data_IF_226748980033
#
_entry.id   IF_226748980033
#
_cell.length_a   1.000
_cell.length_b   1.000
_cell.length_c   1.000
_cell.angle_alpha   90.00
_cell.angle_beta   90.00
_cell.angle_gamma   90.00
#
_symmetry.space_group_name_H-M   'P 1'
#
loop_
_entity.id
_entity.type
_entity.pdbx_description
1 polymer ?
#
# COMPACT_ATOMS: atom_id res chain seq x y z
N UNK A 1 19.69 -4.80 11.53
CA UNK A 1 19.92 -3.73 11.22
C UNK A 1 19.84 -2.36 10.91
N UNK A 2 20.62 -2.53 9.58
CA UNK A 2 20.77 -1.76 8.80
C UNK A 2 19.75 -1.81 7.77
N UNK A 3 19.13 -2.79 7.55
CA UNK A 3 17.90 -2.80 6.31
C UNK A 3 16.60 -1.72 6.71
N UNK A 4 16.66 -1.40 8.49
CA UNK A 4 15.47 -1.20 9.08
C UNK A 4 16.08 0.70 8.89
N UNK A 5 17.34 1.09 8.62
CA UNK A 5 17.61 2.36 8.39
C UNK A 5 17.73 2.52 6.74
N UNK A 6 18.04 2.05 6.09
CA UNK A 6 17.92 1.81 4.55
C UNK A 6 16.52 2.03 4.27
N UNK A 7 15.24 1.31 4.95
CA UNK A 7 13.83 1.47 4.49
C UNK A 7 13.49 2.54 5.38
N UNK A 8 13.77 3.38 6.03
CA UNK A 8 13.25 4.77 6.71
C UNK A 8 13.49 5.67 6.31
N UNK A 9 15.35 5.81 5.49
CA UNK A 9 15.89 6.95 4.44
C UNK A 9 14.98 6.98 2.95
N UNK A 10 15.00 5.48 2.58
CA UNK A 10 14.36 4.79 1.15
C UNK A 10 12.59 5.31 1.13
N UNK A 11 11.84 5.50 2.66
CA UNK A 11 10.68 5.54 2.61
C UNK A 11 10.34 7.20 2.83
N UNK A 12 11.38 7.93 3.25
CA UNK A 12 11.29 9.33 3.24
C UNK A 12 11.77 10.26 2.23
N UNK A 13 12.70 9.50 1.82
CA UNK A 13 13.04 10.16 0.16
C UNK A 13 11.77 10.14 -1.06
N UNK A 14 11.04 8.80 -0.67
CA UNK A 14 10.29 7.98 -1.51
C UNK A 14 8.85 9.65 -1.05
N UNK A 15 8.48 10.06 0.38
CA UNK A 15 7.39 10.46 0.45
C UNK A 15 7.67 11.97 -0.15
N UNK A 16 8.71 12.62 -0.01
CA UNK A 16 8.93 13.62 -0.50
C UNK A 16 8.82 14.04 -2.02
N UNK A 17 9.77 13.33 -2.52
CA UNK A 17 9.65 13.14 -4.01
C UNK A 17 7.97 13.07 -4.72
N UNK A 18 7.64 12.41 -3.90
CA UNK A 18 5.79 11.59 -4.34
C UNK A 18 5.36 13.30 -4.27
N UNK A 19 5.52 13.91 -3.04
CA UNK A 19 4.41 15.61 -2.54
C UNK A 19 5.33 16.74 -3.72
N UNK A 20 6.54 16.11 -3.80
CA UNK A 20 6.95 17.02 -5.51
C UNK A 20 6.47 17.11 -6.29
N UNK A 21 6.26 15.83 -6.84
CA UNK A 21 5.42 15.35 -8.45
C UNK A 21 3.95 15.62 -8.07
N UNK A 22 3.55 15.51 -6.97
CA UNK A 22 1.88 15.71 -6.75
C UNK A 22 1.48 17.31 -6.64
N UNK A 23 2.33 17.81 -6.28
CA UNK A 23 2.46 19.31 -5.97
C UNK A 23 2.79 20.24 -7.64
N UNK A 24 3.59 19.32 -8.20
CA UNK A 24 3.73 20.01 -9.70
C UNK A 24 2.14 18.81 -10.65
N UNK A 25 2.23 18.62 -10.13
CA UNK A 25 0.54 17.97 -11.42
C UNK A 25 -0.74 18.49 -11.18
N UNK A 26 -0.53 18.88 -9.33
CA UNK A 26 -1.67 19.88 -8.65
C UNK A 26 -1.63 20.67 -7.72
N UNK A 27 -0.79 21.77 -8.42
CA UNK A 27 -0.72 22.64 -7.23
C UNK A 27 -1.98 23.50 -6.12
N UNK A 28 -3.11 23.14 -6.23
CA UNK A 28 -4.42 23.30 -5.55
C UNK A 28 -4.34 22.59 -4.57
N UNK A 29 -3.50 21.14 -4.42
CA UNK A 29 -3.41 20.51 -3.29
C UNK A 29 -2.89 20.79 -1.98
N UNK A 30 -3.28 21.15 -0.96
CA UNK A 30 -3.07 21.58 -0.36
C UNK A 30 -1.64 20.79 0.67
N UNK A 31 -0.80 21.50 0.76
CA UNK A 31 0.67 21.31 1.03
C UNK A 31 0.69 20.44 2.65
N UNK A 32 -0.02 20.65 3.51
CA UNK A 32 -0.77 20.54 4.67
C UNK A 32 -0.97 19.14 4.53
N UNK A 33 -1.90 19.08 4.04
CA UNK A 33 -2.46 17.78 3.52
C UNK A 33 -1.07 16.72 3.50
N UNK A 34 -0.36 17.09 2.55
CA UNK A 34 0.97 15.95 2.16
C UNK A 34 1.61 15.92 2.91
N UNK A 35 2.02 16.85 3.70
CA UNK A 35 2.98 16.90 4.78
C UNK A 35 1.93 16.16 6.46
N UNK A 36 1.06 16.04 6.43
CA UNK A 36 0.12 15.28 7.44
C UNK A 36 -0.17 13.79 7.06
N UNK A 37 -0.33 13.40 5.71
CA UNK A 37 0.00 12.15 5.34
C UNK A 37 1.41 11.61 5.25
N UNK A 38 2.25 12.30 5.32
CA UNK A 38 3.76 11.59 5.26
C UNK A 38 3.88 11.67 7.31
N UNK A 39 4.01 12.06 7.90
CA UNK A 39 3.86 12.29 9.22
C UNK A 39 2.85 10.96 9.55
N UNK A 40 1.84 10.69 9.33
CA UNK A 40 1.05 9.47 9.55
C UNK A 40 2.26 8.34 8.98
N UNK A 41 2.40 8.28 7.97
CA UNK A 41 3.16 7.34 7.07
C UNK A 41 4.22 6.51 7.71
N UNK A 42 5.27 7.73 8.35
CA UNK A 42 6.33 7.14 8.84
C UNK A 42 5.98 6.83 10.40
N UNK A 43 4.98 7.39 10.94
CA UNK A 43 4.24 6.63 12.51
C UNK A 43 3.88 5.44 12.05
N UNK A 44 3.27 4.98 11.02
CA UNK A 44 2.85 3.74 11.14
C UNK A 44 4.26 2.98 10.93
N UNK A 45 4.95 3.34 9.93
CA UNK A 45 6.11 2.34 9.80
C UNK A 45 7.08 2.05 10.80
N UNK A 46 7.37 3.59 12.04
CA UNK A 46 7.60 3.15 13.25
C UNK A 46 6.57 1.94 14.21
N UNK A 47 5.53 2.48 14.19
CA UNK A 47 4.57 0.99 14.61
C UNK A 47 4.66 -0.45 14.34
N UNK A 48 4.48 -0.53 12.95
CA UNK A 48 4.87 -1.46 12.46
C UNK A 48 6.15 -2.17 12.21
N UNK A 49 7.04 -1.44 11.99
CA UNK A 49 9.08 -2.23 12.29
C UNK A 49 8.84 -2.48 14.04
N UNK A 50 8.17 -1.37 15.17
CA UNK A 50 8.23 -1.90 16.46
C UNK A 50 7.50 -3.27 16.36
N UNK A 51 6.18 -3.43 15.90
CA UNK A 51 5.46 -4.65 16.39
C UNK A 51 6.34 -5.36 15.72
N UNK A 52 6.63 -5.64 14.80
CA UNK A 52 7.54 -7.01 14.02
C UNK A 52 8.44 -7.55 14.85
N UNK A 53 9.23 -6.28 15.32
CA UNK A 53 10.59 -6.50 16.52
C UNK A 53 9.78 -7.16 17.63
N UNK A 54 9.05 -6.34 18.09
CA UNK A 54 8.12 -7.10 19.31
C UNK A 54 7.36 -8.72 19.18
N UNK A 55 7.06 -8.95 18.06
CA UNK A 55 6.80 -10.04 17.79
C UNK A 55 7.37 -11.10 17.68
N UNK A 56 8.45 -10.85 16.96
CA UNK A 56 9.48 -12.06 16.61
C UNK A 56 10.95 -12.00 17.81
N UNK A 57 10.87 -11.14 18.67
CA UNK A 57 11.59 -11.51 20.31
C UNK A 57 10.71 -12.29 21.39
N UNK A 58 9.29 -11.88 21.31
CA UNK A 58 8.36 -12.78 22.11
C UNK A 58 7.90 -14.26 21.90
N UNK A 59 8.22 -14.50 20.71
CA UNK A 59 7.42 -16.14 19.95
C UNK A 59 8.98 -16.64 19.95
N UNK A 60 9.91 -16.67 20.05
CA UNK A 60 11.16 -17.32 19.82
C UNK A 60 11.04 -18.06 18.01
N UNK A 61 10.32 -17.26 17.60
CA UNK A 61 10.12 -18.25 16.57
C UNK A 61 10.98 -18.31 15.28
N UNK A 62 11.57 -19.37 14.15
CA UNK A 62 12.33 -19.56 13.59
C UNK A 62 11.78 -18.33 12.25
N UNK A 63 12.20 -17.88 11.53
CA UNK A 63 12.19 -16.97 10.57
C UNK A 63 11.38 -17.62 9.82
N UNK A 64 10.15 -17.21 9.90
CA UNK A 64 8.72 -17.38 9.36
C UNK A 64 8.97 -18.33 7.98
N UNK A 65 8.64 -19.25 8.30
CA UNK A 65 8.88 -20.75 7.33
C UNK A 65 8.58 -19.88 5.86
N UNK A 66 9.30 -20.28 5.64
CA UNK A 66 9.98 -19.36 3.84
C UNK A 66 8.89 -19.49 2.80
N UNK A 67 8.49 -20.73 3.08
CA UNK A 67 7.37 -21.72 2.48
C UNK A 67 6.34 -20.44 2.71
N UNK A 68 5.76 -20.21 3.84
CA UNK A 68 4.27 -19.13 4.24
C UNK A 68 4.80 -17.85 3.91
N UNK A 69 5.99 -17.64 3.79
CA UNK A 69 6.31 -15.75 3.15
C UNK A 69 5.87 -16.42 1.70
N UNK A 70 6.84 -17.14 0.92
CA UNK A 70 6.20 -17.17 -0.57
C UNK A 70 4.86 -17.42 -0.79
N UNK A 71 4.32 -18.34 -0.01
CA UNK A 71 2.65 -18.49 -0.33
C UNK A 71 1.87 -16.75 -0.27
N UNK A 72 2.15 -16.28 1.11
CA UNK A 72 1.86 -14.95 1.17
C UNK A 72 2.31 -14.10 0.15
N UNK A 73 3.82 -13.95 -0.16
CA UNK A 73 3.70 -13.41 -1.31
C UNK A 73 3.00 -13.77 -2.67
N UNK A 74 2.94 -15.03 -3.06
CA UNK A 74 2.07 -15.71 -4.32
C UNK A 74 0.45 -14.83 -4.34
N UNK A 75 0.21 -15.01 -3.13
CA UNK A 75 -1.30 -15.00 -2.91
C UNK A 75 -1.65 -12.80 -2.99
N UNK A 76 -0.96 -12.11 -2.63
CA UNK A 76 -0.77 -10.83 -2.68
C UNK A 76 -0.37 -11.07 -4.17
N UNK A 77 0.29 -11.07 -4.70
CA UNK A 77 0.62 -10.42 -6.29
C UNK A 77 -0.57 -11.22 -7.13
N UNK A 78 -1.31 -12.20 -6.86
CA UNK A 78 -2.39 -12.97 -7.61
C UNK A 78 -3.54 -11.80 -7.21
N UNK A 79 -3.75 -11.30 -5.65
CA UNK A 79 -4.35 -10.25 -5.27
C UNK A 79 -4.25 -9.30 -6.06
N UNK A 80 -3.21 -9.01 -6.34
CA UNK A 80 -2.98 -7.17 -7.00
C UNK A 80 -3.27 -7.16 -8.16
N UNK A 81 -3.31 -8.51 -8.80
CA UNK A 81 -3.58 -8.36 -10.54
C UNK A 81 -4.79 -8.80 -10.82
N UNK A 82 -5.24 -9.14 -9.67
CA UNK A 82 -7.07 -9.23 -9.95
C UNK A 82 -7.39 -7.90 -9.19
N UNK A 83 -6.98 -6.94 -8.44
CA UNK A 83 -7.37 -5.28 -8.47
C UNK A 83 -7.30 -4.94 -9.81
N UNK A 84 -6.52 -5.05 -10.26
CA UNK A 84 -6.23 -4.12 -11.47
C UNK A 84 -7.01 -4.35 -12.89
N UNK A 85 -7.51 -6.05 -12.84
CA UNK A 85 -8.63 -6.10 -13.60
C UNK A 85 -9.77 -5.87 -13.23
N UNK A 86 -10.40 -5.48 -11.66
CA UNK A 86 -11.17 -4.78 -11.17
C UNK A 86 -11.47 -3.37 -11.77
N UNK A 87 -10.38 -2.68 -11.74
CA UNK A 87 -10.12 -1.61 -12.27
C UNK A 87 -10.38 -1.16 -13.53
N UNK A 88 -10.17 -1.87 -14.38
CA UNK A 88 -10.01 -2.01 -15.98
C UNK A 88 -11.63 -2.22 -16.12
N UNK A 89 -12.28 -3.22 -15.37
CA UNK A 89 -13.47 -3.30 -15.79
C UNK A 89 -14.46 -1.78 -15.44
N UNK A 90 -14.20 -1.81 -14.17
CA UNK A 90 -14.73 -0.24 -13.62
C UNK A 90 -14.92 0.80 -14.74
N UNK A 91 -13.54 1.12 -15.38
CA UNK A 91 -13.24 2.03 -16.28
C UNK A 91 -14.32 1.87 -17.49
N UNK A 92 -13.91 0.75 -17.93
CA UNK A 92 -14.85 0.07 -18.91
C UNK A 92 -16.16 0.56 -18.90
N UNK A 93 -16.82 0.27 -17.70
CA UNK A 93 -18.36 0.15 -16.96
C UNK A 93 -18.75 1.66 -16.97
N UNK A 94 -17.93 2.02 -16.65
CA UNK A 94 -17.87 3.74 -15.93
C UNK A 94 -18.57 4.19 -17.96
N UNK A 95 -17.07 4.13 -18.80
CA UNK A 95 -17.39 4.67 -20.27
C UNK A 95 -18.64 4.40 -20.95
N UNK A 96 -19.12 3.05 -20.62
CA UNK A 96 -20.40 2.54 -21.51
C UNK A 96 -21.16 3.27 -20.58
N UNK A 97 -21.95 3.38 -19.45
CA UNK A 97 -22.69 4.50 -18.86
C UNK A 97 -22.27 5.74 -19.15
N UNK A 98 -21.68 6.00 -20.10
CA UNK A 98 -21.50 7.57 -20.42
C UNK A 98 -21.00 8.33 -19.80
N UNK A 99 -20.08 8.08 -18.83
CA UNK A 99 -19.46 8.82 -18.05
C UNK A 99 -18.08 9.49 -18.79
N UNK A 100 -18.36 11.25 -18.93
CA UNK A 100 -17.34 11.55 -19.82
C UNK A 100 -15.79 11.43 -19.44
N UNK A 101 -15.73 11.80 -18.15
CA UNK A 101 -14.75 12.02 -17.28
C UNK A 101 -15.19 11.45 -16.26
N UNK A 102 -13.99 10.41 -15.14
CA UNK A 102 -13.95 9.92 -13.57
C UNK A 102 -12.99 11.05 -13.06
N UNK A 103 -13.69 11.41 -11.67
CA UNK A 103 -13.15 12.44 -11.04
C UNK A 103 -11.82 11.82 -10.30
N UNK A 104 -10.67 11.86 -10.52
CA UNK A 104 -9.23 11.57 -10.17
C UNK A 104 -9.47 11.28 -8.69
N UNK A 105 -10.12 11.36 -7.72
CA UNK A 105 -10.47 11.40 -6.47
C UNK A 105 -11.59 10.56 -6.28
N UNK A 106 -12.13 9.88 -7.03
CA UNK A 106 -12.98 8.54 -7.37
C UNK A 106 -12.26 7.58 -7.86
N UNK A 107 -11.27 7.43 -8.67
CA UNK A 107 -9.91 6.15 -8.98
C UNK A 107 -9.29 6.18 -8.06
N UNK A 108 -9.00 7.36 -7.18
CA UNK A 108 -7.87 6.92 -6.14
C UNK A 108 -8.43 6.59 -4.99
N UNK A 109 -9.68 6.42 -4.95
CA UNK A 109 -10.46 6.11 -3.32
C UNK A 109 -10.55 4.45 -3.77
N UNK A 110 -11.30 4.26 -4.99
CA UNK A 110 -11.51 2.75 -5.62
C UNK A 110 -10.31 2.22 -5.49
N UNK A 111 -9.09 2.65 -6.37
CA UNK A 111 -8.07 1.37 -5.84
C UNK A 111 -7.45 1.71 -4.82
N UNK A 112 -7.51 2.64 -4.20
CA UNK A 112 -6.89 2.40 -2.34
C UNK A 112 -7.72 1.72 -1.44
N UNK A 113 -8.95 1.59 -1.61
CA UNK A 113 -10.23 0.26 -1.59
C UNK A 113 -9.68 -0.81 -1.75
N UNK A 114 -9.43 -1.11 -3.09
CA UNK A 114 -9.16 -2.47 -3.58
C UNK A 114 -7.79 -3.12 -3.59
N UNK A 115 -6.78 -2.28 -3.44
CA UNK A 115 -5.59 -2.46 -3.35
C UNK A 115 -5.15 -3.12 -1.59
N UNK A 116 -6.26 -2.06 -0.77
CA UNK A 116 -6.13 -2.61 0.90
C UNK A 116 -6.89 -3.76 1.21
N UNK A 117 -8.29 -3.91 0.34
CA UNK A 117 -9.15 -5.24 0.32
C UNK A 117 -7.86 -6.49 0.18
N UNK A 118 -6.87 -6.25 -0.85
CA UNK A 118 -5.95 -7.68 -1.51
C UNK A 118 -5.14 -7.80 -0.81
N UNK A 119 -4.56 -6.65 0.21
CA UNK A 119 -3.55 -7.42 1.07
C UNK A 119 -4.09 -7.75 2.30
N UNK A 120 -5.58 -7.68 2.42
CA UNK A 120 -5.96 -8.22 3.63
C UNK A 120 -6.96 -9.54 3.58
N UNK A 121 -7.04 -9.94 1.94
CA UNK A 121 -7.20 -11.03 1.64
C UNK A 121 -6.05 -12.17 1.62
N UNK A 122 -5.02 -11.38 0.83
CA UNK A 122 -4.03 -12.14 0.36
C UNK A 122 -2.91 -12.53 1.72
N UNK A 123 -2.85 -11.71 2.99
CA UNK A 123 -2.39 -11.86 4.30
C UNK A 123 -3.46 -12.95 5.13
N UNK A 124 -4.48 -12.92 5.02
CA UNK A 124 -5.46 -14.01 5.51
C UNK A 124 -5.55 -15.36 5.30
N UNK A 125 -5.82 -15.17 3.79
CA UNK A 125 -5.39 -16.58 3.04
C UNK A 125 -3.98 -17.41 3.39
N UNK A 126 -2.73 -16.47 2.78
CA UNK A 126 -1.37 -16.94 3.03
C UNK A 126 -0.94 -17.16 4.30
N UNK A 127 -1.78 -16.89 5.86
CA UNK A 127 -1.27 -17.21 6.95
C UNK A 127 -2.05 -18.72 7.29
N UNK A 128 -3.11 -18.97 6.43
CA UNK A 128 -3.60 -20.04 7.08
C UNK A 128 -3.37 -21.47 5.85
N UNK A 129 -2.04 -21.40 4.99
CA UNK A 129 -1.38 -22.03 4.50
C UNK A 129 -0.15 -22.57 4.54
#
# INVERSE_FOLDING_TARGET
>A
MDDTKKLFTGATFGLFLGDIIVHIMNPAIPILSLVMSNVLAILFLVLYTNYKKRKYRKEELPDIDERVNENIKKYVNVSFIFTFLLVIVYIVVSKVIGRAVIPVQEIFIICSSLFAGSLIIGVMIGKRA
#
